data_IF_635593919501
#
_entry.id   IF_635593919501
#
_cell.length_a   1.000
_cell.length_b   1.000
_cell.length_c   1.000
_cell.angle_alpha   90.00
_cell.angle_beta   90.00
_cell.angle_gamma   90.00
#
_symmetry.space_group_name_H-M   'P 1'
#
loop_
_entity.id
_entity.type
_entity.pdbx_description
1 polymer ?
#
# COMPACT_ATOMS: atom_id res chain seq x y z
N UNK A 1 -2.27 -12.26 -10.36
CA UNK A 1 -1.56 -10.93 -11.01
C UNK A 1 -1.22 -9.74 -10.17
N UNK A 2 -0.28 -9.18 -10.23
CA UNK A 2 -0.11 -8.14 -9.77
C UNK A 2 0.78 -6.94 -10.49
N UNK A 3 -0.65 -5.79 -10.40
CA UNK A 3 0.05 -4.64 -11.18
C UNK A 3 0.35 -3.28 -10.81
N UNK A 4 1.40 -2.82 -11.96
CA UNK A 4 1.86 -1.49 -11.43
C UNK A 4 1.73 -0.30 -12.56
N UNK A 5 0.73 0.68 -12.36
CA UNK A 5 0.52 1.40 -12.89
C UNK A 5 1.00 3.23 -12.92
N UNK A 6 0.99 3.71 -13.69
CA UNK A 6 1.25 5.26 -12.91
C UNK A 6 0.27 6.16 -14.15
N UNK A 7 -0.74 7.03 -13.35
CA UNK A 7 -1.80 7.96 -13.88
C UNK A 7 -1.40 9.33 -13.61
N UNK A 8 -1.96 10.35 -14.02
CA UNK A 8 -2.01 11.77 -13.82
C UNK A 8 -3.48 12.21 -13.54
N UNK A 9 -4.41 11.20 -13.53
CA UNK A 9 -5.56 11.21 -13.43
C UNK A 9 -6.64 11.17 -14.60
N UNK A 10 -5.99 11.34 -15.94
CA UNK A 10 -6.72 11.50 -17.05
C UNK A 10 -6.03 10.21 -17.65
N UNK A 11 -4.82 9.71 -17.59
CA UNK A 11 -4.62 8.73 -18.26
C UNK A 11 -4.06 7.56 -17.18
N UNK A 12 -3.81 6.55 -17.44
CA UNK A 12 -3.74 5.27 -16.61
C UNK A 12 -2.25 4.22 -17.99
N UNK A 13 -1.22 4.21 -17.47
CA UNK A 13 0.02 3.63 -18.22
C UNK A 13 0.54 2.33 -17.31
N UNK A 14 0.47 1.16 -17.74
CA UNK A 14 0.60 -0.17 -17.17
C UNK A 14 2.00 -0.27 -17.12
N UNK A 15 2.67 0.20 -16.15
CA UNK A 15 4.22 0.12 -15.85
C UNK A 15 5.00 -1.24 -15.79
N UNK A 16 4.82 -2.06 -15.06
CA UNK A 16 4.82 -3.18 -14.17
C UNK A 16 3.98 -4.19 -14.13
N UNK A 17 4.20 -5.34 -13.77
CA UNK A 17 3.35 -6.61 -13.55
C UNK A 17 4.63 -7.68 -12.87
N UNK A 18 3.99 -8.05 -11.89
CA UNK A 18 4.16 -9.52 -11.58
C UNK A 18 3.54 -11.09 -11.53
N UNK A 19 3.60 -11.86 -12.01
CA UNK A 19 2.81 -12.75 -12.15
C UNK A 19 2.77 -13.91 -10.55
N UNK A 20 2.53 -13.48 -9.80
CA UNK A 20 2.96 -14.15 -8.36
C UNK A 20 1.97 -15.42 -8.11
N UNK A 21 2.56 -16.77 -8.07
CA UNK A 21 2.16 -17.99 -7.96
C UNK A 21 2.79 -18.55 -6.36
N UNK A 22 1.33 -19.29 -6.05
CA UNK A 22 1.97 -20.38 -4.84
C UNK A 22 3.24 -21.12 -4.84
N UNK A 23 4.18 -21.08 -3.91
CA UNK A 23 4.87 -21.90 -3.47
C UNK A 23 4.31 -23.21 -3.13
N UNK A 24 3.08 -23.31 -2.57
CA UNK A 24 2.47 -24.47 -1.96
C UNK A 24 1.60 -25.32 -2.93
N UNK A 25 1.53 -24.56 -3.68
CA UNK A 25 0.74 -25.19 -4.47
C UNK A 25 0.51 -25.69 -6.15
N UNK A 26 1.91 -25.97 -6.38
CA UNK A 26 2.20 -25.44 -7.49
C UNK A 26 1.40 -26.96 -8.74
N UNK A 27 0.93 -26.25 -9.90
CA UNK A 27 0.94 -27.80 -11.11
C UNK A 27 1.91 -27.76 -11.68
N UNK A 28 3.30 -26.89 -11.78
CA UNK A 28 4.58 -27.23 -12.61
C UNK A 28 5.40 -27.12 -11.64
N UNK A 29 6.47 -27.69 -11.34
CA UNK A 29 7.51 -27.17 -10.38
C UNK A 29 9.21 -26.66 -11.70
N UNK A 30 9.90 -26.36 -10.43
CA UNK A 30 11.17 -25.21 -11.68
C UNK A 30 11.91 -26.49 -12.36
N UNK A 31 12.05 -26.33 -13.68
CA UNK A 31 12.62 -26.98 -14.47
C UNK A 31 14.16 -26.67 -14.07
N UNK A 32 14.72 -27.53 -13.90
CA UNK A 32 16.58 -27.17 -13.69
C UNK A 32 17.22 -27.30 -14.88
N UNK A 33 17.19 -27.60 -16.14
CA UNK A 33 17.30 -27.88 -17.31
C UNK A 33 17.77 -26.36 -17.93
N UNK A 34 16.15 -25.54 -17.37
CA UNK A 34 16.10 -23.77 -18.36
C UNK A 34 17.94 -23.30 -17.49
N UNK A 35 18.57 -22.36 -18.72
CA UNK A 35 19.26 -21.54 -18.10
C UNK A 35 18.82 -20.31 -17.68
N UNK A 36 19.47 -20.19 -16.51
CA UNK A 36 18.95 -19.48 -15.01
C UNK A 36 19.37 -17.33 -15.38
N UNK A 37 20.12 -17.94 -16.62
CA UNK A 37 20.18 -16.40 -17.24
C UNK A 37 18.93 -15.86 -18.24
N UNK A 38 18.10 -17.05 -18.60
CA UNK A 38 16.99 -16.54 -19.42
C UNK A 38 16.03 -15.40 -18.30
N UNK A 39 15.62 -14.51 -19.06
CA UNK A 39 13.81 -13.69 -18.53
C UNK A 39 13.38 -14.58 -18.41
N UNK A 40 13.02 -15.78 -18.39
CA UNK A 40 11.74 -17.03 -18.30
C UNK A 40 12.37 -17.71 -16.78
N UNK A 41 13.34 -18.14 -16.73
CA UNK A 41 14.01 -18.38 -15.26
C UNK A 41 13.94 -17.13 -14.43
N UNK A 42 14.13 -15.77 -14.64
CA UNK A 42 14.49 -14.66 -13.40
C UNK A 42 12.65 -14.57 -13.32
N UNK A 43 11.76 -14.56 -14.41
CA UNK A 43 10.69 -14.10 -14.01
C UNK A 43 9.81 -15.21 -12.85
N UNK A 44 10.16 -16.65 -13.36
CA UNK A 44 9.93 -17.75 -12.42
C UNK A 44 10.27 -17.71 -11.23
N UNK A 45 11.60 -17.24 -11.21
CA UNK A 45 12.34 -16.95 -9.29
C UNK A 45 11.30 -15.10 -8.47
N UNK A 46 10.71 -14.66 -9.69
CA UNK A 46 10.37 -13.54 -9.16
C UNK A 46 8.82 -14.28 -8.88
N UNK A 47 8.03 -14.77 -9.78
CA UNK A 47 7.03 -15.34 -9.27
C UNK A 47 6.57 -16.39 -8.11
N UNK A 48 7.74 -16.55 -7.38
CA UNK A 48 7.65 -17.34 -6.51
C UNK A 48 7.73 -16.70 -5.10
N UNK A 49 8.39 -15.32 -5.41
CA UNK A 49 9.10 -14.46 -4.14
C UNK A 49 6.81 -13.77 -3.27
N UNK A 50 6.98 -13.33 -2.50
CA UNK A 50 5.53 -12.90 -1.57
C UNK A 50 5.66 -10.96 -1.95
N UNK A 51 4.09 -11.50 -2.23
CA UNK A 51 4.19 -9.80 -2.72
C UNK A 51 5.11 -8.32 -1.74
N UNK A 52 5.16 -9.11 -0.44
CA UNK A 52 5.85 -8.05 0.15
C UNK A 52 7.36 -7.83 -0.16
N UNK A 53 7.70 -8.46 -0.95
CA UNK A 53 9.50 -8.68 -1.59
C UNK A 53 8.78 -8.03 -3.00
N UNK A 54 8.11 -7.83 -3.50
CA UNK A 54 7.58 -8.39 -5.20
C UNK A 54 7.41 -6.53 -5.59
N UNK A 55 6.54 -6.42 -4.77
CA UNK A 55 6.18 -4.74 -4.58
C UNK A 55 7.19 -3.88 -4.89
N UNK A 56 7.98 -3.79 -3.65
CA UNK A 56 9.03 -2.96 -3.45
C UNK A 56 10.48 -2.98 -4.75
N UNK A 57 9.95 -4.26 -5.08
CA UNK A 57 11.55 -4.27 -6.78
C UNK A 57 10.54 -3.65 -8.16
N UNK A 58 9.67 -3.97 -8.28
CA UNK A 58 8.42 -3.10 -8.73
C UNK A 58 8.78 -1.60 -9.22
N UNK A 59 9.02 -1.10 -7.96
CA UNK A 59 8.82 0.10 -7.48
C UNK A 59 10.17 0.87 -7.59
N UNK A 60 11.17 -0.01 -7.63
CA UNK A 60 12.78 0.15 -7.88
C UNK A 60 12.79 0.23 -9.31
N UNK A 61 12.39 -0.38 -10.12
CA UNK A 61 12.16 -0.48 -11.41
C UNK A 61 11.95 1.13 -12.42
N UNK A 62 10.37 0.94 -11.71
CA UNK A 62 9.78 2.03 -12.11
C UNK A 62 10.41 3.28 -11.96
N UNK A 63 10.78 3.91 -10.49
CA UNK A 63 11.64 4.81 -10.06
C UNK A 63 12.85 5.01 -11.01
N UNK A 64 13.61 4.05 -11.08
CA UNK A 64 15.23 3.82 -12.40
C UNK A 64 14.89 3.94 -13.52
N UNK A 65 13.59 3.39 -13.70
CA UNK A 65 13.04 3.62 -15.52
C UNK A 65 13.00 5.53 -15.49
N UNK A 66 12.72 6.61 -14.50
CA UNK A 66 12.60 7.84 -14.62
C UNK A 66 11.44 8.20 -14.45
N UNK A 67 10.46 6.98 -14.08
CA UNK A 67 8.50 7.42 -13.74
C UNK A 67 8.89 8.46 -12.00
N UNK A 68 8.53 9.44 -11.92
CA UNK A 68 8.31 10.55 -11.08
C UNK A 68 6.58 10.14 -10.27
N UNK A 69 6.19 9.92 -9.26
CA UNK A 69 4.93 10.12 -8.75
C UNK A 69 5.47 10.59 -7.43
N UNK A 70 4.26 11.57 -6.56
CA UNK A 70 4.51 11.67 -5.07
C UNK A 70 4.06 10.25 -4.75
N UNK A 71 3.13 9.90 -4.98
CA UNK A 71 2.22 9.09 -4.42
C UNK A 71 2.24 7.85 -4.66
N UNK A 72 1.66 6.78 -3.93
CA UNK A 72 1.64 4.82 -4.26
C UNK A 72 -0.02 5.07 -4.40
N UNK A 73 -0.70 4.46 -4.67
CA UNK A 73 -2.05 4.23 -4.39
C UNK A 73 -2.51 3.10 -4.15
N UNK A 74 -2.76 1.92 -2.91
CA UNK A 74 -2.39 0.98 -2.66
C UNK A 74 -4.14 0.59 -2.61
N UNK A 75 -4.58 -1.32 -2.91
CA UNK A 75 -5.50 -1.48 -2.74
C UNK A 75 -5.46 -1.87 -0.52
N UNK A 76 -6.30 -1.81 -0.34
CA UNK A 76 -6.51 -2.84 0.94
C UNK A 76 -6.05 -4.30 1.20
N UNK A 77 -5.76 -4.89 0.43
CA UNK A 77 -4.77 -6.02 0.91
C UNK A 77 -3.22 -5.71 0.64
N UNK A 78 -2.83 -4.48 0.75
CA UNK A 78 -1.19 -3.76 1.16
C UNK A 78 -0.66 -2.41 2.22
N UNK A 79 -1.38 -2.24 2.56
CA UNK A 79 -2.14 -1.21 3.58
C UNK A 79 -1.74 -1.68 4.55
N UNK A 80 -0.20 -2.79 4.54
CA UNK A 80 0.50 -3.03 6.14
C UNK A 80 1.83 -2.39 6.50
N UNK A 81 1.93 -1.83 7.27
CA UNK A 81 3.32 -1.27 8.09
C UNK A 81 4.72 -1.60 7.51
N UNK A 82 5.07 -2.29 6.76
CA UNK A 82 6.61 -2.67 6.79
C UNK A 82 6.35 -2.63 5.83
N UNK A 83 5.46 -3.02 4.63
CA UNK A 83 4.83 -1.80 3.22
C UNK A 83 5.12 -0.91 2.72
N UNK A 84 4.62 -0.16 3.75
CA UNK A 84 3.74 1.55 3.76
C UNK A 84 5.42 2.15 4.35
N UNK A 85 6.08 1.56 5.38
CA UNK A 85 7.43 2.22 5.54
C UNK A 85 8.73 2.01 4.23
N UNK A 86 8.49 0.74 3.20
CA UNK A 86 9.30 0.45 2.16
C UNK A 86 8.98 1.57 1.29
N UNK A 87 7.52 1.91 0.91
CA UNK A 87 7.30 2.85 0.33
C UNK A 87 8.32 4.36 0.65
N UNK A 88 8.02 4.28 1.83
CA UNK A 88 8.23 5.86 2.23
C UNK A 88 9.87 5.95 2.43
N UNK A 89 10.47 4.93 2.63
CA UNK A 89 11.70 4.86 2.28
C UNK A 89 12.15 5.71 0.92
N UNK A 90 11.75 5.23 -0.15
CA UNK A 90 11.49 5.69 -1.40
C UNK A 90 10.97 7.41 -1.47
N UNK A 91 10.81 7.46 -0.82
CA UNK A 91 10.20 9.31 -0.36
C UNK A 91 9.03 9.89 -1.62
N UNK A 92 8.23 8.23 -1.54
CA UNK A 92 6.79 8.13 -1.93
C UNK A 92 6.11 8.38 -1.20
N UNK A 93 4.67 9.13 -0.69
CA UNK A 93 4.02 8.88 -0.07
C UNK A 93 2.86 7.79 -0.28
N UNK A 94 1.93 6.69 0.60
CA UNK A 94 0.89 5.68 0.69
C UNK A 94 -0.47 6.84 0.69
N UNK A 95 -1.19 6.46 -0.39
CA UNK A 95 -2.32 6.66 -0.01
C UNK A 95 -3.15 5.01 0.15
N UNK A 96 -3.94 4.58 0.84
CA UNK A 96 -4.87 3.54 0.77
C UNK A 96 -5.90 2.58 1.47
N UNK A 97 -6.79 1.77 0.95
CA UNK A 97 -7.71 1.64 1.91
C UNK A 97 -7.53 1.38 3.61
N UNK A 98 -8.01 1.13 4.29
CA UNK A 98 -8.21 0.38 5.58
C UNK A 98 -8.75 -1.19 5.74
N UNK A 99 -8.51 -1.69 5.93
CA UNK A 99 -9.26 -3.02 6.17
C UNK A 99 -9.07 -3.35 7.78
N UNK A 100 -10.98 -3.16 7.94
CA UNK A 100 -11.09 -3.28 9.59
C UNK A 100 -10.85 -4.50 9.95
N UNK A 101 -9.33 -4.73 10.65
CA UNK A 101 -9.17 -6.37 10.63
C UNK A 101 -8.17 -5.76 12.65
N UNK A 102 -7.61 -6.59 13.16
CA UNK A 102 -7.04 -6.48 14.71
C UNK A 102 -6.33 -5.81 14.31
N UNK A 103 -6.12 -4.38 13.05
CA UNK A 103 -4.56 -4.14 13.29
C UNK A 103 -5.18 -3.07 14.39
N UNK A 104 -3.87 -2.40 15.19
CA UNK A 104 -3.87 -1.69 16.09
C UNK A 104 -3.05 -0.46 15.59
N UNK A 105 -3.52 1.10 16.26
CA UNK A 105 -2.56 2.03 16.12
C UNK A 105 -2.54 2.66 17.39
N UNK A 106 -1.35 3.78 17.30
CA UNK A 106 -0.94 3.84 18.57
C UNK A 106 -1.46 5.41 18.22
N UNK A 107 -1.99 6.30 19.35
CA UNK A 107 -2.33 7.10 19.35
C UNK A 107 -2.32 7.68 21.30
N UNK A 108 -1.36 8.46 21.36
CA UNK A 108 -0.80 8.83 22.84
C UNK A 108 -0.43 7.71 23.73
N UNK A 109 0.45 7.12 23.29
CA UNK A 109 0.59 5.64 23.84
C UNK A 109 -0.53 4.55 23.65
N UNK A 110 -1.30 4.71 23.56
CA UNK A 110 -3.01 4.19 23.69
C UNK A 110 -2.90 3.44 22.23
N UNK A 111 -3.24 1.80 22.53
CA UNK A 111 -3.24 0.93 20.97
C UNK A 111 -4.89 1.06 20.91
N UNK A 112 -4.98 1.79 19.97
CA UNK A 112 -6.83 1.22 19.44
C UNK A 112 -6.47 0.80 18.51
N UNK A 113 -8.12 0.27 18.01
CA UNK A 113 -8.91 -0.35 16.97
C UNK A 113 -9.52 0.58 16.19
N UNK A 114 -9.48 0.41 14.63
CA UNK A 114 -10.44 1.36 13.75
C UNK A 114 -11.74 2.11 14.62
N UNK A 115 -12.22 1.00 15.08
CA UNK A 115 -13.28 1.50 15.90
C UNK A 115 -13.11 2.70 16.66
N UNK A 116 -12.66 2.78 17.95
CA UNK A 116 -11.79 3.57 18.70
C UNK A 116 -11.36 4.62 18.35
N UNK A 117 -10.94 4.41 16.76
CA UNK A 117 -9.81 5.43 15.97
C UNK A 117 -11.04 6.66 15.39
N UNK A 118 -12.20 5.43 14.80
CA UNK A 118 -13.21 6.47 14.84
C UNK A 118 -13.98 7.85 15.58
N UNK A 119 -14.17 7.05 16.43
CA UNK A 119 -15.03 7.76 17.78
C UNK A 119 -13.67 8.76 18.37
N UNK A 120 -12.92 8.20 18.25
CA UNK A 120 -11.34 9.75 19.08
C UNK A 120 -11.45 10.86 18.03
N UNK A 121 -11.64 10.47 16.95
CA UNK A 121 -11.31 11.25 15.43
C UNK A 121 -12.25 12.37 15.09
N UNK A 122 -11.46 13.35 14.75
CA UNK A 122 -12.11 14.68 14.95
C UNK A 122 -13.33 15.07 13.90
N UNK A 123 -14.38 15.41 13.89
CA UNK A 123 -15.43 15.63 12.71
C UNK A 123 -14.63 16.74 11.62
N UNK A 124 -15.04 16.07 10.21
CA UNK A 124 -14.48 17.35 9.66
C UNK A 124 -15.21 18.74 9.57
N UNK A 125 -15.01 19.61 9.84
CA UNK A 125 -15.46 21.28 9.86
C UNK A 125 -15.75 21.49 8.25
N UNK A 126 -16.30 21.18 7.46
CA UNK A 126 -16.02 21.77 5.85
C UNK A 126 -17.01 21.11 4.85
N UNK A 127 -16.71 21.08 3.88
CA UNK A 127 -17.95 21.78 2.64
C UNK A 127 -18.15 20.45 1.88
N UNK A 128 -17.15 19.29 2.22
CA UNK A 128 -17.33 17.94 1.53
C UNK A 128 -18.42 17.19 2.22
N UNK A 129 -19.52 16.70 1.60
CA UNK A 129 -20.32 15.71 2.23
C UNK A 129 -19.41 14.51 2.35
N UNK A 130 -18.63 14.15 1.69
CA UNK A 130 -17.97 12.85 1.56
C UNK A 130 -16.91 12.87 2.75
N UNK A 131 -15.95 13.75 3.41
CA UNK A 131 -15.28 13.37 4.31
C UNK A 131 -16.02 13.61 5.49
N UNK A 132 -16.04 12.17 6.72
CA UNK A 132 -17.02 11.81 8.37
C UNK A 132 -15.52 13.18 8.84
N UNK A 133 -14.41 12.45 9.34
CA UNK A 133 -13.46 12.21 10.80
C UNK A 133 -12.34 12.16 10.07
N UNK A 134 -11.50 12.45 10.82
CA UNK A 134 -9.99 12.04 10.34
C UNK A 134 -8.97 12.39 11.80
N UNK A 135 -7.77 11.46 11.61
CA UNK A 135 -7.26 11.38 12.85
C UNK A 135 -5.80 11.06 12.50
N UNK A 136 -4.68 11.78 13.28
CA UNK A 136 -3.27 11.72 13.12
C UNK A 136 -2.48 10.41 14.14
N UNK A 137 -2.40 9.72 13.54
CA UNK A 137 -2.07 8.31 14.43
C UNK A 137 -0.52 8.19 13.95
N UNK A 138 -0.18 6.57 15.15
CA UNK A 138 1.11 5.99 14.03
C UNK A 138 0.47 4.00 14.08
N UNK A 139 1.38 3.68 12.88
CA UNK A 139 1.13 2.45 12.63
C UNK A 139 2.58 1.65 13.25
N UNK A 140 2.36 0.69 14.33
CA UNK A 140 3.53 -0.22 14.99
C UNK A 140 4.39 -0.53 13.67
N UNK A 141 6.05 -0.11 13.58
CA UNK A 141 6.97 0.49 14.61
C UNK A 141 6.83 1.70 15.05
N UNK A 142 5.78 2.79 14.50
CA UNK A 142 6.07 4.42 14.66
C UNK A 142 5.89 5.01 13.30
N UNK A 143 4.97 4.34 12.36
CA UNK A 143 4.94 5.14 11.04
C UNK A 143 3.98 5.93 11.28
N UNK A 144 4.19 7.55 11.38
CA UNK A 144 3.31 8.71 10.99
C UNK A 144 2.27 8.24 9.92
N UNK A 145 0.92 8.31 10.39
CA UNK A 145 -0.07 8.15 9.47
C UNK A 145 -1.53 9.28 9.74
N UNK A 146 -1.78 9.62 8.73
CA UNK A 146 -3.57 10.23 8.61
C UNK A 146 -4.18 8.97 8.11
N UNK A 147 -5.71 8.78 9.35
CA UNK A 147 -6.58 8.24 9.15
C UNK A 147 -7.98 9.39 8.59
N UNK A 148 -8.29 8.82 7.15
CA UNK A 148 -9.60 9.74 6.80
C UNK A 148 -10.37 8.61 6.89
N UNK A 149 -11.81 9.49 7.59
CA UNK A 149 -13.43 8.61 7.45
C UNK A 149 -13.42 9.26 6.30
N UNK A 150 -14.30 8.32 5.18
CA UNK A 150 -15.16 8.86 3.66
C UNK A 150 -16.80 8.32 4.34
N UNK A 151 -17.33 8.77 3.83
CA UNK A 151 -18.41 8.16 3.06
C UNK A 151 -18.53 7.23 2.37
N UNK A 152 -19.22 5.92 2.79
CA UNK A 152 -19.26 5.05 1.45
C UNK A 152 -20.82 4.42 1.86
N UNK A 153 -21.86 4.87 0.96
CA UNK A 153 -23.12 4.20 1.13
C UNK A 153 -23.82 4.32 2.46
N UNK A 154 -24.15 3.55 3.15
CA UNK A 154 -24.52 3.62 4.37
C UNK A 154 -23.62 3.51 5.68
N UNK A 155 -22.15 3.53 5.58
CA UNK A 155 -21.08 3.30 6.39
C UNK A 155 -19.94 3.92 5.95
N UNK A 156 -19.10 4.11 6.73
CA UNK A 156 -17.86 4.59 6.27
C UNK A 156 -16.41 3.86 5.66
N UNK A 157 -15.83 4.14 4.71
CA UNK A 157 -14.80 3.95 4.33
C UNK A 157 -13.60 4.43 4.90
N UNK A 158 -12.72 3.68 5.43
CA UNK A 158 -11.38 4.19 5.84
C UNK A 158 -10.10 4.42 5.04
N UNK A 159 -9.38 5.77 5.23
CA UNK A 159 -8.21 5.65 4.32
C UNK A 159 -7.25 6.23 4.99
N UNK A 160 -5.89 5.25 4.99
CA UNK A 160 -4.36 5.81 5.44
C UNK A 160 -3.89 6.78 4.70
N UNK A 161 -3.34 7.55 5.13
CA UNK A 161 -2.61 8.49 4.08
C UNK A 161 -1.20 8.72 4.91
N UNK A 162 0.33 8.43 4.65
CA UNK A 162 1.32 8.49 5.10
C UNK A 162 1.70 10.18 5.31
N UNK A 163 1.86 10.03 6.45
CA UNK A 163 2.34 11.88 6.62
C UNK A 163 4.21 11.54 6.35
N UNK A 164 4.76 11.07 5.19
CA UNK A 164 5.97 11.66 5.18
C UNK A 164 6.24 12.96 4.56
N UNK A 165 5.47 14.06 4.39
CA UNK A 165 5.56 15.12 4.03
C UNK A 165 4.98 16.22 4.10
N UNK A 166 3.85 15.74 4.90
CA UNK A 166 2.72 16.89 5.15
C UNK A 166 3.00 17.40 7.09
N UNK A 167 4.52 18.19 7.23
CA UNK A 167 5.13 18.90 7.85
C UNK A 167 4.11 20.41 7.87
N UNK A 168 3.02 20.92 8.31
CA UNK A 168 2.51 22.33 8.15
C UNK A 168 3.65 23.46 8.17
#
# INVERSE_FOLDING_TARGET
MLTLGWSDGHTFLPVDFALLSSVKSRIQDINETIDKRTSGDKRRMEALLPATEVIPSMLNRALAAGIQASYVLMDSWFTYAPLIQSVINRGLDVIGMVKADNKRYLLNDRRLSLQELYFAATPALGASKETLRHIDTQLSPGIPVRIVFVRHRSQWLPLCISQAKFVC
#
